data_IF_015458849019
#
_entry.id   IF_015458849019
#
_cell.length_a   1.000
_cell.length_b   1.000
_cell.length_c   1.000
_cell.angle_alpha   90.00
_cell.angle_beta   90.00
_cell.angle_gamma   90.00
#
_symmetry.space_group_name_H-M   'P 1'
#
loop_
_entity.id
_entity.type
_entity.pdbx_description
1 polymer ?
#
# COMPACT_ATOMS: atom_id res chain seq x y z
N UNK A 1 7.46 -21.19 -6.92
CA UNK A 1 5.69 -20.49 -7.35
C UNK A 1 5.35 -19.83 -5.88
N UNK A 2 3.54 -19.13 -6.36
CA UNK A 2 3.56 -18.09 -5.61
C UNK A 2 2.48 -18.77 -4.50
N UNK A 3 3.02 -18.67 -3.45
CA UNK A 3 1.78 -19.04 -2.41
C UNK A 3 0.88 -18.22 -2.08
N UNK A 4 -0.73 -18.00 -1.82
CA UNK A 4 -1.44 -17.44 -1.18
C UNK A 4 -2.08 -17.42 -0.49
N UNK A 5 -1.48 -16.81 0.88
CA UNK A 5 -2.34 -16.68 2.12
C UNK A 5 -2.88 -15.30 2.21
N UNK A 6 -4.15 -14.92 1.63
CA UNK A 6 -5.18 -13.80 2.11
C UNK A 6 -4.18 -12.86 0.42
N UNK A 7 -4.59 -11.60 1.04
CA UNK A 7 -4.00 -10.67 0.17
C UNK A 7 -2.71 -10.58 0.59
N UNK A 8 -1.97 -11.41 0.58
CA UNK A 8 -0.51 -11.55 0.57
C UNK A 8 0.34 -12.48 -0.52
N UNK A 9 1.31 -11.62 -1.03
CA UNK A 9 2.09 -12.60 -1.98
C UNK A 9 3.87 -12.60 -1.80
N UNK A 10 4.01 -14.00 -2.07
CA UNK A 10 5.82 -14.08 -1.89
C UNK A 10 6.27 -14.62 -2.88
N UNK A 11 7.56 -14.25 -3.17
CA UNK A 11 8.85 -13.98 -4.23
C UNK A 11 9.76 -15.32 -4.07
N UNK A 12 9.56 -16.67 -4.30
CA UNK A 12 10.43 -17.52 -4.06
C UNK A 12 11.63 -18.09 -5.14
N UNK A 13 12.92 -18.17 -4.91
CA UNK A 13 13.74 -18.35 -5.65
C UNK A 13 14.46 -20.31 -4.91
N UNK A 14 14.88 -21.14 -5.88
CA UNK A 14 15.47 -22.57 -5.17
C UNK A 14 14.48 -22.73 -4.16
N UNK A 15 13.29 -22.63 -3.91
CA UNK A 15 13.08 -22.93 -2.52
C UNK A 15 12.59 -21.89 -1.02
N UNK A 16 13.37 -20.93 -0.93
CA UNK A 16 14.00 -20.36 -0.30
C UNK A 16 12.74 -18.79 -0.87
N UNK A 17 12.47 -18.16 0.30
CA UNK A 17 11.37 -17.09 0.22
C UNK A 17 12.16 -15.80 0.12
N UNK A 18 12.35 -14.62 -0.66
CA UNK A 18 13.86 -13.76 -1.21
C UNK A 18 12.78 -12.40 -1.20
N UNK A 19 11.20 -12.81 -0.93
CA UNK A 19 10.42 -11.36 -0.93
C UNK A 19 8.97 -11.50 -0.94
N UNK A 20 8.68 -10.37 -0.15
CA UNK A 20 7.52 -10.66 0.26
C UNK A 20 6.39 -9.13 -0.28
N UNK A 21 4.87 -9.15 -0.09
CA UNK A 21 4.35 -7.86 -0.29
C UNK A 21 3.00 -8.04 0.10
N UNK A 22 2.29 -7.25 0.94
CA UNK A 22 1.13 -7.32 1.83
C UNK A 22 -0.17 -6.30 1.77
N UNK A 23 -1.10 -6.40 1.52
CA UNK A 23 -2.11 -5.04 1.83
C UNK A 23 -3.21 -5.75 2.68
N UNK A 24 -2.95 -4.35 3.28
CA UNK A 24 -3.53 -4.41 4.68
C UNK A 24 -5.31 -3.77 4.67
N UNK A 25 -5.69 -4.03 5.28
CA UNK A 25 -7.11 -3.59 5.37
C UNK A 25 -7.06 -1.71 5.93
N UNK A 26 -7.79 -0.91 5.91
CA UNK A 26 -7.75 0.04 6.21
C UNK A 26 -9.09 1.07 6.00
N UNK A 27 -9.36 2.55 6.32
CA UNK A 27 -10.15 2.76 5.78
C UNK A 27 -9.81 4.45 5.60
N UNK A 28 -11.19 5.27 4.46
CA UNK A 28 -10.36 6.46 4.37
C UNK A 28 -12.31 7.38 5.46
N UNK A 29 -11.80 8.16 6.43
CA UNK A 29 -12.68 9.09 7.13
C UNK A 29 -13.17 10.47 5.56
N UNK A 30 -14.33 9.77 4.69
CA UNK A 30 -14.45 10.59 3.99
C UNK A 30 -15.53 11.48 4.65
N UNK A 31 -15.93 12.86 4.30
CA UNK A 31 -17.19 13.23 4.34
C UNK A 31 -18.28 13.30 4.94
N UNK A 32 -19.03 12.13 4.08
CA UNK A 32 -20.31 11.00 3.25
C UNK A 32 -19.94 10.01 4.24
N UNK A 33 -18.99 8.86 4.33
CA UNK A 33 -19.32 7.68 5.12
C UNK A 33 -17.81 7.49 4.96
N UNK A 34 -17.46 5.92 5.89
CA UNK A 34 -16.01 5.60 5.48
C UNK A 34 -16.18 4.60 4.52
N UNK A 35 -14.45 4.69 3.69
CA UNK A 35 -14.58 4.13 2.35
C UNK A 35 -13.60 2.77 2.98
N UNK A 36 -13.62 2.07 2.42
CA UNK A 36 -12.54 0.82 2.44
C UNK A 36 -11.74 1.07 1.55
N UNK A 37 -10.19 0.93 2.27
CA UNK A 37 -9.36 0.96 1.48
C UNK A 37 -8.21 0.14 1.97
N UNK A 38 -6.96 0.03 0.98
CA UNK A 38 -5.92 -1.12 1.52
C UNK A 38 -4.81 -0.06 1.99
N UNK A 39 -3.97 -0.41 2.13
CA UNK A 39 -2.17 -0.52 3.11
C UNK A 39 -1.44 -1.39 2.31
N UNK A 40 -0.84 -0.90 1.35
CA UNK A 40 0.26 -2.14 1.11
C UNK A 40 1.45 -1.55 1.87
N UNK A 41 1.52 -2.50 2.62
CA UNK A 41 2.71 -2.83 3.49
C UNK A 41 2.75 -4.16 4.30
N UNK A 42 3.61 -4.49 4.75
CA UNK A 42 4.95 -4.23 4.05
C UNK A 42 5.16 -4.74 2.79
N UNK A 43 6.43 -4.15 2.31
CA UNK A 43 7.17 -4.81 0.93
C UNK A 43 8.32 -5.24 1.58
N UNK A 44 8.53 -6.31 1.50
CA UNK A 44 9.96 -6.35 1.83
C UNK A 44 11.21 -7.31 0.81
N UNK A 45 12.02 -7.40 0.27
CA UNK A 45 12.60 -8.30 -0.54
C UNK A 45 14.70 -8.18 0.06
N UNK A 46 15.11 -9.76 0.26
CA UNK A 46 16.13 -9.91 0.41
C UNK A 46 17.23 -8.80 0.06
N UNK A 47 18.05 -8.47 1.06
CA UNK A 47 19.06 -7.60 0.54
C UNK A 47 20.05 -7.42 -0.95
N UNK A 48 20.39 -9.21 -1.13
CA UNK A 48 21.01 -9.57 -1.68
C UNK A 48 20.63 -9.92 -3.29
N UNK A 49 19.27 -9.75 -3.22
CA UNK A 49 18.03 -10.29 -3.86
C UNK A 49 17.37 -8.55 -4.73
N UNK A 50 17.94 -7.47 -4.25
CA UNK A 50 17.11 -6.11 -4.20
C UNK A 50 17.82 -5.73 -5.62
N UNK A 51 17.63 -4.68 -6.47
CA UNK A 51 17.79 -4.22 -7.40
C UNK A 51 17.45 -4.82 -8.88
N UNK A 52 16.91 -6.68 -9.10
CA UNK A 52 16.50 -7.17 -9.41
C UNK A 52 15.40 -7.39 -9.71
N UNK A 53 14.35 -6.05 -9.94
CA UNK A 53 13.01 -6.07 -10.11
C UNK A 53 11.83 -6.81 -9.15
N UNK A 54 12.07 -7.97 -8.45
CA UNK A 54 11.53 -8.67 -7.79
C UNK A 54 10.24 -7.76 -6.74
N UNK A 55 10.52 -6.86 -6.16
CA UNK A 55 10.08 -5.35 -5.79
C UNK A 55 8.75 -4.87 -6.61
N UNK A 56 8.99 -4.69 -7.49
CA UNK A 56 8.55 -4.71 -8.85
C UNK A 56 7.37 -5.01 -9.04
N UNK A 57 7.83 -6.13 -9.56
CA UNK A 57 7.11 -7.84 -9.63
C UNK A 57 5.86 -8.04 -8.71
N UNK A 58 6.27 -7.91 -7.87
CA UNK A 58 5.58 -8.04 -6.36
C UNK A 58 4.25 -6.72 -6.07
N UNK A 59 4.93 -5.23 -6.42
CA UNK A 59 3.64 -4.33 -6.08
C UNK A 59 2.83 -4.89 -7.34
N UNK A 60 3.40 -5.00 -8.50
CA UNK A 60 1.95 -4.87 -9.94
C UNK A 60 1.14 -6.46 -9.40
N UNK A 61 1.89 -7.48 -9.62
CA UNK A 61 1.02 -8.70 -9.02
C UNK A 61 0.20 -8.33 -7.86
N UNK A 62 0.19 -7.90 -6.49
CA UNK A 62 -0.64 -6.89 -5.39
C UNK A 62 -1.48 -6.20 -6.26
N UNK A 63 -1.58 -5.29 -6.69
CA UNK A 63 -2.18 -3.97 -7.59
C UNK A 63 -2.66 -5.33 -8.28
N UNK A 64 -3.13 -6.08 -8.98
CA UNK A 64 -3.67 -7.01 -9.74
C UNK A 64 -4.51 -7.75 -8.62
N UNK A 65 -3.88 -8.29 -7.95
CA UNK A 65 -4.89 -8.93 -6.81
C UNK A 65 -6.25 -7.84 -6.21
N UNK A 66 -5.59 -6.68 -5.93
CA UNK A 66 -6.16 -5.58 -5.09
C UNK A 66 -7.53 -5.00 -5.69
N UNK A 67 -7.53 -5.55 -7.46
CA UNK A 67 -8.38 -4.71 -8.15
C UNK A 67 -9.87 -5.04 -8.45
N UNK A 68 -10.68 -5.18 -7.06
CA UNK A 68 -11.88 -4.86 -6.46
C UNK A 68 -12.31 -3.72 -6.33
N UNK A 69 -13.85 -3.70 -6.75
CA UNK A 69 -14.81 -2.56 -6.68
C UNK A 69 -14.61 -2.04 -5.15
N UNK A 70 -14.78 -3.23 -4.48
CA UNK A 70 -15.70 -2.42 -2.78
C UNK A 70 -14.24 -2.25 -2.02
N UNK A 71 -12.66 -1.91 -2.63
CA UNK A 71 -11.76 -0.85 -2.12
C UNK A 71 -11.12 -0.10 -3.55
N UNK A 72 -11.57 1.03 -3.41
CA UNK A 72 -10.73 1.40 -4.94
C UNK A 72 -9.79 2.35 -4.22
N UNK A 73 -9.12 2.12 -3.08
CA UNK A 73 -7.90 2.82 -3.08
C UNK A 73 -6.40 1.88 -2.36
N UNK A 74 -5.27 2.11 -2.82
CA UNK A 74 -4.26 1.61 -2.68
C UNK A 74 -3.80 2.67 -1.78
N UNK A 75 -3.10 2.96 -0.55
CA UNK A 75 -2.31 3.46 0.56
C UNK A 75 -0.75 2.92 0.63
N UNK A 76 0.45 3.51 1.10
CA UNK A 76 1.34 3.70 1.14
C UNK A 76 2.23 4.80 1.81
N UNK A 77 3.46 4.41 2.20
CA UNK A 77 4.53 4.98 3.37
C UNK A 77 5.56 4.34 2.23
N UNK A 78 6.13 5.21 1.28
CA UNK A 78 7.48 4.53 0.58
C UNK A 78 8.34 5.92 -0.01
N UNK A 79 9.25 5.77 -0.36
CA UNK A 79 9.89 6.16 -1.72
C UNK A 79 9.52 7.17 -2.35
N UNK A 80 9.28 8.04 -2.70
CA UNK A 80 8.80 9.11 -3.67
C UNK A 80 9.12 8.55 -5.21
N UNK A 81 10.36 8.14 -5.58
CA UNK A 81 11.31 7.80 -6.93
C UNK A 81 10.54 6.23 -7.14
N UNK A 82 10.07 5.50 -6.35
CA UNK A 82 9.91 3.86 -6.68
C UNK A 82 8.41 3.41 -7.26
N UNK A 83 7.35 4.44 -6.70
CA UNK A 83 6.26 3.65 -6.24
C UNK A 83 5.53 4.79 -7.89
N UNK A 84 5.61 5.48 -8.12
CA UNK A 84 4.94 6.40 -9.24
C UNK A 84 4.83 5.88 -10.52
N UNK A 85 5.86 4.81 -10.91
CA UNK A 85 5.82 3.97 -11.69
C UNK A 85 4.75 2.73 -11.88
N UNK A 86 3.91 2.33 -10.67
CA UNK A 86 2.80 1.59 -10.81
C UNK A 86 1.34 2.68 -10.84
N UNK A 87 1.50 3.81 -10.62
CA UNK A 87 0.15 4.63 -10.79
C UNK A 87 0.05 5.42 -9.28
N UNK A 88 0.87 5.12 -7.99
CA UNK A 88 0.57 5.99 -7.04
C UNK A 88 1.19 7.40 -7.50
N UNK A 89 0.33 8.50 -6.61
CA UNK A 89 0.87 9.57 -6.62
C UNK A 89 0.55 9.89 -5.23
N UNK A 90 1.20 11.28 -4.70
CA UNK A 90 1.17 11.82 -3.59
C UNK A 90 0.03 12.12 -3.37
N UNK A 91 -0.51 11.96 -2.49
CA UNK A 91 -1.69 11.49 -1.54
C UNK A 91 -2.45 12.92 -1.34
N UNK A 92 -1.80 13.98 -0.67
CA UNK A 92 -2.39 15.22 -0.44
C UNK A 92 -2.69 15.52 -1.50
N UNK A 93 -1.94 15.75 -2.72
CA UNK A 93 -2.21 16.54 -3.72
C UNK A 93 -3.88 16.01 -4.40
N UNK A 94 -4.09 14.71 -4.27
CA UNK A 94 -5.38 14.42 -4.48
C UNK A 94 -6.12 14.43 -3.39
N UNK A 95 -6.01 15.16 -2.40
CA UNK A 95 -7.30 15.89 -1.22
C UNK A 95 -7.07 14.11 -0.38
N UNK A 96 -6.48 13.94 0.00
CA UNK A 96 -6.47 12.48 1.15
C UNK A 96 -5.54 13.08 1.99
N UNK A 97 -5.99 13.24 3.90
CA UNK A 97 -4.83 13.67 4.64
C UNK A 97 -4.46 12.19 5.26
N UNK A 98 -2.85 12.83 5.96
CA UNK A 98 -2.48 11.76 6.55
C UNK A 98 -3.16 11.10 7.75
N UNK A 99 -2.54 9.72 8.53
CA UNK A 99 -3.14 9.24 8.96
C UNK A 99 -2.17 10.13 10.80
N UNK A 100 -0.97 10.57 10.38
CA UNK A 100 -0.16 10.74 11.32
C UNK A 100 1.22 12.04 10.98
N UNK A 101 1.24 12.37 11.76
CA UNK A 101 2.37 13.84 11.29
C UNK A 101 3.86 13.24 11.44
N UNK A 102 4.01 11.97 11.39
CA UNK A 102 5.55 11.10 11.05
C UNK A 102 5.83 10.57 10.11
N UNK A 103 4.75 10.40 8.74
CA UNK A 103 4.19 10.74 7.17
C UNK A 103 4.83 12.14 6.66
N UNK A 104 5.97 11.74 6.37
CA UNK A 104 6.38 12.76 5.06
C UNK A 104 5.55 12.62 4.25
N UNK A 105 5.40 14.20 3.73
CA UNK A 105 4.11 14.16 2.76
C UNK A 105 4.50 13.96 1.16
N UNK A 106 5.74 13.49 1.01
CA UNK A 106 6.16 13.22 -0.13
C UNK A 106 6.29 11.78 -0.23
N UNK A 107 6.43 11.06 0.88
CA UNK A 107 6.37 9.58 0.88
C UNK A 107 5.03 8.76 1.12
N UNK A 108 3.52 9.45 1.88
CA UNK A 108 2.18 9.10 1.47
C UNK A 108 1.77 9.32 0.48
N UNK A 109 1.70 8.04 -0.12
CA UNK A 109 1.03 8.20 -1.33
C UNK A 109 0.20 7.17 -1.63
N UNK A 110 -0.80 7.43 -2.69
CA UNK A 110 -2.26 6.73 -3.01
C UNK A 110 -2.23 6.38 -4.48
N UNK A 111 -2.38 4.68 -4.90
CA UNK A 111 -3.06 4.29 -6.07
C UNK A 111 -4.32 4.18 -6.28
N UNK A 112 -5.59 5.31 -6.94
CA UNK A 112 -6.74 4.98 -7.00
C UNK A 112 -7.07 3.71 -8.29
N UNK A 113 -7.84 2.66 -8.15
CA UNK A 113 -8.33 1.68 -8.37
C UNK A 113 -9.67 1.88 -9.29
N UNK A 114 -10.26 1.10 -10.09
CA UNK A 114 -11.52 0.99 -10.49
C UNK A 114 -12.60 1.34 -9.36
N UNK A 115 -13.61 1.81 -9.67
CA UNK A 115 -14.45 2.38 -8.45
C UNK A 115 -14.01 3.69 -7.73
N UNK A 116 -13.11 3.95 -7.38
CA UNK A 116 -12.85 5.09 -6.87
C UNK A 116 -13.99 6.63 -7.46
N UNK A 117 -14.43 7.11 -6.55
CA UNK A 117 -15.21 8.60 -6.91
C UNK A 117 -14.88 9.68 -6.01
N UNK A 118 -15.33 10.60 -7.04
CA UNK A 118 -14.43 12.08 -6.48
C UNK A 118 -15.06 12.23 -4.77
N UNK A 119 -15.77 11.66 -4.12
CA UNK A 119 -16.38 12.30 -2.72
C UNK A 119 -15.36 11.10 -1.84
N UNK A 120 -14.64 10.21 -1.94
CA UNK A 120 -14.19 9.18 -1.73
C UNK A 120 -12.81 9.56 -1.07
N UNK A 121 -12.40 11.08 -0.30
CA UNK A 121 -11.26 11.69 -0.44
C UNK A 121 -11.56 12.11 1.17
N UNK A 122 -10.79 12.05 1.95
CA UNK A 122 -10.34 12.41 3.36
C UNK A 122 -9.16 11.75 4.11
N UNK A 123 -9.72 11.36 5.24
CA UNK A 123 -8.43 11.30 6.06
C UNK A 123 -7.96 9.75 5.99
N UNK A 124 -6.89 8.94 6.24
CA UNK A 124 -6.45 8.12 6.09
C UNK A 124 -6.61 7.11 7.67
N UNK A 125 -7.07 6.30 7.67
CA UNK A 125 -7.52 5.62 8.75
C UNK A 125 -6.82 4.57 9.49
N UNK A 126 -5.57 4.18 9.72
CA UNK A 126 -4.92 2.96 9.93
C UNK A 126 -5.79 1.87 10.88
N UNK A 127 -5.82 0.36 10.45
CA UNK A 127 -5.84 -0.61 11.28
C UNK A 127 -5.06 -0.46 12.82
N UNK A 128 -6.05 -0.27 14.08
CA UNK A 128 -5.53 -0.49 15.58
C UNK A 128 -4.21 -0.96 15.95
N UNK A 129 -3.79 -2.41 14.89
CA UNK A 129 -2.52 -3.26 15.08
C UNK A 129 -1.02 -1.71 14.52
N UNK A 130 -1.18 -1.36 13.99
CA UNK A 130 -0.18 -0.12 13.51
C UNK A 130 0.32 0.94 14.39
N UNK A 131 -0.63 1.21 15.60
CA UNK A 131 -0.89 2.02 16.67
C UNK A 131 -0.18 1.28 18.05
N UNK A 132 -0.63 0.08 18.02
CA UNK A 132 -0.59 -0.86 18.93
C UNK A 132 1.28 -1.11 19.12
N UNK A 133 1.88 -1.26 17.82
CA UNK A 133 2.88 -1.84 17.89
C UNK A 133 4.21 -0.52 17.73
N UNK A 134 3.32 0.50 17.51
CA UNK A 134 3.75 2.51 17.32
C UNK A 134 5.02 2.05 15.96
N UNK A 135 3.80 0.82 14.78
CA UNK A 135 4.86 1.16 13.72
C UNK A 135 4.26 1.70 12.30
N UNK A 136 3.88 2.92 12.79
CA UNK A 136 2.87 4.60 12.14
C UNK A 136 4.21 5.22 11.53
N UNK A 137 4.23 5.76 10.49
CA UNK A 137 5.61 6.58 9.98
C UNK A 137 6.73 5.42 9.55
N UNK A 138 7.29 6.38 8.81
CA UNK A 138 8.92 5.51 8.08
C UNK A 138 9.77 5.56 9.24
N UNK A 139 10.31 4.53 9.58
CA UNK A 139 11.62 4.37 10.89
C UNK A 139 12.47 3.96 9.84
#
# INVERSE_FOLDING_TARGET
>A
MAARIGHALAAETEGALIGQVRLTEAWVDAATALVPAWVLSPLSVLPEHQGNGIGSALVRAVLDLAADTTRPLVFLEGHPDFYPRFGFGRASALGFLSPSLRIPDSEFQVARLPGHEPWMIGTLIYPDTFWQYDSVGLR
#
